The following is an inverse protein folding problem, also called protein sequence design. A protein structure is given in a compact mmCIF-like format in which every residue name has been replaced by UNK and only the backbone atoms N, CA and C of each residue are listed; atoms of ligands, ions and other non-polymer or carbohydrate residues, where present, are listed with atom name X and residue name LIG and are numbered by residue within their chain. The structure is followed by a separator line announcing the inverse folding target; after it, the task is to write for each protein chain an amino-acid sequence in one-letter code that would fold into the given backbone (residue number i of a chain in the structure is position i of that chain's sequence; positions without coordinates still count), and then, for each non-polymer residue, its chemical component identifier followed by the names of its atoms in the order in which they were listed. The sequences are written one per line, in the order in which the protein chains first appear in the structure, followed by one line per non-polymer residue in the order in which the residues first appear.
data_IF_307983876250
#
_entry.id   IF_307983876250
#
_cell.length_a   1.000
_cell.length_b   1.000
_cell.length_c   1.000
_cell.angle_alpha   90.00
_cell.angle_beta   90.00
_cell.angle_gamma   90.00
#
_symmetry.space_group_name_H-M   'P 1'
#
loop_
_entity.id
_entity.type
_entity.pdbx_description
1 polymer ?
#
# COMPACT_ATOMS: atom_id res chain seq x y z
N UNK A 1 25.25 7.26 -3.17
CA UNK A 1 25.44 6.71 -1.99
C UNK A 1 25.01 6.22 -1.60
N UNK A 2 26.24 5.01 -1.02
CA UNK A 2 26.23 3.82 -0.19
C UNK A 2 25.33 4.01 1.36
N UNK A 3 23.97 4.24 1.75
CA UNK A 3 23.25 4.32 2.79
C UNK A 3 23.06 2.74 3.63
N UNK A 4 23.34 2.09 4.52
CA UNK A 4 23.81 0.79 5.38
C UNK A 4 22.85 1.28 6.42
N UNK A 5 22.58 2.34 6.91
CA UNK A 5 21.52 2.39 7.80
C UNK A 5 20.38 1.78 8.68
N UNK A 6 19.27 1.38 7.68
CA UNK A 6 18.57 0.69 7.70
C UNK A 6 17.74 0.76 6.48
N UNK A 7 17.01 -0.50 5.95
CA UNK A 7 16.18 -0.63 5.40
C UNK A 7 15.07 0.70 4.97
N UNK A 8 14.57 1.40 6.23
CA UNK A 8 13.82 2.33 6.05
C UNK A 8 14.10 3.45 4.68
N UNK A 9 14.88 3.73 4.69
CA UNK A 9 15.56 4.83 3.35
C UNK A 9 15.46 4.27 2.42
N UNK A 10 15.04 3.29 1.89
CA UNK A 10 14.23 2.92 0.83
C UNK A 10 13.37 4.40 0.15
N UNK A 11 13.27 4.55 -1.13
CA UNK A 11 12.59 5.67 -1.57
C UNK A 11 11.79 4.62 -3.10
N UNK A 12 10.58 5.49 -3.10
CA UNK A 12 9.63 4.83 -3.75
C UNK A 12 10.14 4.93 -5.37
N UNK A 13 10.35 3.77 -6.22
CA UNK A 13 11.00 3.64 -7.86
C UNK A 13 10.01 4.69 -8.55
N UNK A 14 10.50 4.72 -9.84
CA UNK A 14 9.37 5.45 -10.98
C UNK A 14 8.10 4.58 -10.67
N UNK A 15 8.31 3.40 -11.02
CA UNK A 15 6.82 2.55 -10.84
C UNK A 15 6.10 2.99 -9.52
N UNK A 16 6.45 2.88 -8.49
CA UNK A 16 5.74 2.94 -7.53
C UNK A 16 5.29 4.32 -7.62
N UNK A 17 5.95 5.56 -7.79
CA UNK A 17 5.26 6.93 -7.93
C UNK A 17 4.04 6.95 -8.79
N UNK A 18 4.71 6.12 -9.89
CA UNK A 18 3.11 6.31 -11.30
C UNK A 18 1.92 5.72 -10.32
N UNK A 19 2.15 4.26 -10.10
CA UNK A 19 0.71 3.64 -9.21
C UNK A 19 0.63 4.44 -8.39
N UNK A 20 1.16 5.63 -7.08
CA UNK A 20 0.59 6.10 -6.51
C UNK A 20 -0.06 7.40 -6.95
N UNK A 21 0.43 7.35 -8.43
CA UNK A 21 -0.21 8.76 -8.59
C UNK A 21 -1.05 8.99 -9.67
N UNK A 22 -1.89 7.60 -9.97
CA UNK A 22 -2.69 6.92 -10.56
C UNK A 22 -3.79 6.04 -9.53
N UNK A 23 -3.73 5.78 -8.74
CA UNK A 23 -5.07 5.13 -7.75
C UNK A 23 -5.72 6.26 -7.48
N UNK A 24 -6.42 5.47 -7.30
CA UNK A 24 -8.34 5.66 -7.24
C UNK A 24 -8.41 5.79 -5.48
N UNK A 25 -8.58 6.84 -5.49
CA UNK A 25 -8.97 7.05 -3.96
C UNK A 25 -10.09 7.55 -3.45
N UNK A 26 -10.13 7.48 -1.82
CA UNK A 26 -11.59 7.76 -1.60
C UNK A 26 -11.85 8.04 0.21
N UNK A 27 -12.39 8.27 0.76
CA UNK A 27 -12.77 8.43 2.24
C UNK A 27 -12.71 7.44 2.97
N UNK A 28 -11.26 6.94 3.84
CA UNK A 28 -10.89 5.19 4.20
C UNK A 28 -12.14 5.29 5.49
N UNK A 29 -12.36 6.44 6.26
CA UNK A 29 -12.89 6.35 7.46
C UNK A 29 -14.70 5.33 7.09
N UNK A 30 -14.60 5.90 6.03
CA UNK A 30 -16.42 5.70 5.38
C UNK A 30 -15.80 4.08 4.60
N UNK A 31 -14.39 3.26 4.32
CA UNK A 31 -14.59 2.61 4.02
C UNK A 31 -14.80 2.68 2.54
N UNK A 32 -14.44 3.81 1.86
CA UNK A 32 -14.79 4.46 0.51
C UNK A 32 -13.48 4.20 -0.23
N UNK A 33 -12.23 4.11 0.24
CA UNK A 33 -10.84 3.92 -0.82
C UNK A 33 -11.01 2.49 -1.31
N UNK A 34 -11.05 2.81 -2.48
CA UNK A 34 -10.99 1.25 -3.50
C UNK A 34 -9.54 0.89 -3.76
N UNK A 35 -8.78 1.39 -3.43
CA UNK A 35 -7.16 1.26 -3.15
C UNK A 35 -6.46 0.59 -2.15
N UNK A 36 -7.16 1.26 -0.81
CA UNK A 36 -6.91 0.76 0.36
C UNK A 36 -8.04 -0.77 0.70
N UNK A 37 -8.74 -0.81 0.59
CA UNK A 37 -9.83 -2.22 0.37
C UNK A 37 -9.08 -2.91 -0.67
N UNK A 38 -8.28 -2.56 -1.34
CA UNK A 38 -8.08 -3.87 -2.66
C UNK A 38 -6.58 -4.26 -1.55
N UNK A 39 -5.73 -3.41 -1.11
CA UNK A 39 -4.91 -3.96 -0.21
C UNK A 39 -5.02 -4.62 1.08
N UNK A 40 -6.29 -4.74 1.69
CA UNK A 40 -6.79 -5.09 2.71
C UNK A 40 -7.07 -6.46 2.15
N UNK A 41 -7.78 -6.59 1.45
CA UNK A 41 -8.21 -7.84 0.43
C UNK A 41 -7.07 -8.94 0.48
N UNK A 42 -5.86 -8.00 -0.38
CA UNK A 42 -4.67 -8.91 -0.67
C UNK A 42 -4.01 -9.28 -0.29
N UNK A 43 -3.98 -8.53 1.15
CA UNK A 43 -2.96 -8.77 2.58
C UNK A 43 -3.75 -10.18 3.13
N UNK A 44 -5.00 -10.15 3.35
CA UNK A 44 -6.14 -11.15 4.12
C UNK A 44 -5.84 -12.17 3.28
N UNK A 45 -6.04 -12.28 2.07
CA UNK A 45 -5.67 -13.97 0.68
C UNK A 45 -4.38 -14.52 1.20
N UNK A 46 -3.41 -13.02 1.06
CA UNK A 46 -2.11 -13.46 1.13
C UNK A 46 -1.63 -14.85 1.92
N UNK A 47 -2.35 -14.39 3.43
CA UNK A 47 -1.88 -14.49 4.46
C UNK A 47 -3.12 -15.66 5.15
N UNK A 48 -3.97 -15.93 4.98
CA UNK A 48 -5.06 -17.03 5.14
C UNK A 48 -5.57 -16.02 6.11
N UNK A 49 -5.79 -14.77 6.64
CA UNK A 49 -6.95 -14.36 7.31
C UNK A 49 -8.13 -13.71 7.22
N UNK A 50 -9.10 -13.67 7.32
CA UNK A 50 -10.37 -13.07 7.70
C UNK A 50 -10.32 -11.37 6.81
N UNK A 51 -9.37 -10.73 7.92
CA UNK A 51 -9.24 -9.51 7.11
C UNK A 51 -7.68 -8.90 7.57
N UNK A 52 -7.87 -7.73 7.00
CA UNK A 52 -6.51 -6.85 7.10
C UNK A 52 -6.97 -5.55 7.34
N UNK A 53 -5.66 -4.51 8.21
CA UNK A 53 -6.09 -3.05 8.04
C UNK A 53 -5.02 -2.36 8.14
N UNK A 54 -5.24 -1.63 7.23
CA UNK A 54 -4.35 -0.60 6.89
C UNK A 54 -4.14 1.12 7.88
#
# INVERSE_FOLDING_TARGET
MIDLRSDTVTLPSHSIRQAISRAQLGDDVFGEDPTVNALQERAAEITGKEAALF
#
